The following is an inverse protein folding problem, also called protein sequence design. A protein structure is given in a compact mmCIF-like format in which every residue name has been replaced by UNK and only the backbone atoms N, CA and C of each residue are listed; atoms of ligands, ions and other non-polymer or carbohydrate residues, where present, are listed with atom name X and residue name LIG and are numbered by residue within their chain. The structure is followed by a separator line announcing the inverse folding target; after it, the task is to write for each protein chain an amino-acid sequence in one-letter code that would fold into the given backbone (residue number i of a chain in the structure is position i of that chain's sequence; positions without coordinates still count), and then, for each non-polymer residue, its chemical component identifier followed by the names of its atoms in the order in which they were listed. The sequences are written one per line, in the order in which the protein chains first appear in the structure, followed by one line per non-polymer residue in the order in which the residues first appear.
data_IF_585785093231
#
_entry.id   IF_585785093231
#
_cell.length_a   1.000
_cell.length_b   1.000
_cell.length_c   1.000
_cell.angle_alpha   90.00
_cell.angle_beta   90.00
_cell.angle_gamma   90.00
#
_symmetry.space_group_name_H-M   'P 1'
#
loop_
_entity.id
_entity.type
_entity.pdbx_description
1 polymer ?
#
# COMPACT_ATOMS: atom_id res chain seq x y z
N UNK A 1 1.51 8.46 -14.02
CA UNK A 1 0.92 7.88 -12.72
C UNK A 1 1.20 7.82 -11.15
N UNK A 2 2.43 6.89 -11.85
CA UNK A 2 3.67 7.55 -10.35
C UNK A 2 3.44 8.81 -9.72
N UNK A 3 3.34 10.19 -10.69
CA UNK A 3 3.64 11.46 -9.99
C UNK A 3 2.23 11.74 -9.22
N UNK A 4 0.55 11.29 -9.65
CA UNK A 4 -0.17 11.31 -8.45
C UNK A 4 -0.39 11.08 -7.46
N UNK A 5 0.41 9.94 -7.28
CA UNK A 5 0.43 8.93 -6.37
C UNK A 5 1.47 9.51 -5.37
N UNK A 6 2.57 10.06 -5.77
CA UNK A 6 3.94 10.61 -4.76
C UNK A 6 3.17 12.01 -4.41
N UNK A 7 2.42 12.58 -5.36
CA UNK A 7 1.39 13.48 -4.27
C UNK A 7 0.80 13.45 -3.50
N UNK A 8 -0.08 12.27 -3.42
CA UNK A 8 -0.65 11.97 -2.23
C UNK A 8 -0.03 11.50 -1.24
N UNK A 9 0.75 10.72 -1.43
CA UNK A 9 1.74 10.02 -0.65
C UNK A 9 2.15 11.54 0.74
N UNK A 10 2.82 12.78 -0.11
CA UNK A 10 3.53 14.02 0.61
C UNK A 10 2.09 14.35 1.21
N UNK A 11 0.31 14.46 0.67
CA UNK A 11 -0.32 14.80 1.10
C UNK A 11 -0.57 14.47 2.48
N UNK A 12 -0.51 13.05 2.58
CA UNK A 12 -1.02 12.01 3.91
C UNK A 12 -0.09 12.47 4.61
N UNK A 13 1.40 12.72 4.87
CA UNK A 13 2.60 12.80 5.21
C UNK A 13 2.45 14.57 6.07
N UNK A 14 2.15 15.07 5.58
CA UNK A 14 1.90 16.70 5.54
C UNK A 14 0.47 17.06 6.21
N UNK A 15 -0.35 15.67 6.30
CA UNK A 15 -1.44 15.97 7.08
C UNK A 15 -1.18 14.99 8.09
N UNK A 16 -0.25 14.08 8.15
CA UNK A 16 -0.04 13.56 9.26
C UNK A 16 0.73 14.39 10.63
N UNK A 17 1.58 15.26 10.11
CA UNK A 17 2.45 15.96 10.96
C UNK A 17 1.85 17.35 11.75
N UNK A 18 0.51 17.78 11.12
CA UNK A 18 -0.21 18.97 11.59
C UNK A 18 -1.85 18.01 12.65
N UNK A 19 -1.77 17.16 12.89
CA UNK A 19 -2.63 16.40 13.58
C UNK A 19 -1.73 16.07 15.08
N UNK A 20 -2.90 15.90 15.79
CA UNK A 20 -2.96 15.59 17.33
C UNK A 20 -3.58 14.28 17.65
N UNK A 21 -4.80 14.16 17.05
CA UNK A 21 -6.22 12.76 17.48
C UNK A 21 -5.35 11.70 16.10
N UNK A 22 -5.70 10.24 16.75
CA UNK A 22 -5.57 8.99 16.14
C UNK A 22 -6.88 9.24 14.51
N UNK A 23 -6.21 8.56 13.82
CA UNK A 23 -6.68 8.50 12.48
C UNK A 23 -6.12 7.25 11.74
N UNK A 24 -6.95 6.99 10.67
CA UNK A 24 -6.66 5.53 9.81
C UNK A 24 -7.35 6.23 8.35
N UNK A 25 -6.97 5.46 7.40
CA UNK A 25 -6.60 5.88 5.80
C UNK A 25 -7.18 4.37 5.41
N UNK A 26 -8.79 4.34 4.91
CA UNK A 26 -9.04 3.42 3.52
C UNK A 26 -9.12 3.84 2.33
N UNK A 27 -9.20 2.75 1.83
CA UNK A 27 -9.27 3.20 0.16
C UNK A 27 -8.11 2.02 -0.78
N UNK A 28 -8.75 2.06 -2.09
CA UNK A 28 -7.62 1.00 -2.67
C UNK A 28 -6.34 1.72 -3.13
N UNK A 29 -5.15 1.65 -2.51
CA UNK A 29 -3.86 2.02 -2.85
C UNK A 29 -3.46 1.36 -4.10
N UNK A 30 -3.79 0.46 -4.20
CA UNK A 30 -3.15 -0.26 -5.40
C UNK A 30 -1.77 -0.83 -5.71
N UNK A 31 -1.18 -0.34 -4.08
CA UNK A 31 0.33 -1.08 -3.43
C UNK A 31 0.47 -1.89 -2.71
N UNK A 32 0.95 -2.63 -2.48
CA UNK A 32 1.98 -3.27 -1.56
C UNK A 32 2.85 -3.10 -0.66
N UNK A 33 3.01 -3.32 0.80
CA UNK A 33 4.37 -3.22 1.72
C UNK A 33 5.05 -4.21 1.18
N UNK A 34 4.97 -5.38 0.16
CA UNK A 34 6.27 -6.32 0.01
C UNK A 34 5.51 -7.45 -1.03
N UNK A 35 6.47 -8.09 -1.21
CA UNK A 35 5.58 -9.76 -2.08
C UNK A 35 5.31 -10.70 -1.38
N UNK A 36 5.36 -10.56 0.09
CA UNK A 36 4.87 -11.21 0.70
C UNK A 36 3.41 -11.10 0.99
N UNK A 37 2.54 -9.99 0.57
CA UNK A 37 1.44 -9.35 0.84
C UNK A 37 0.40 -10.15 -0.81
N UNK A 38 1.28 -10.54 -1.92
CA UNK A 38 0.63 -10.99 -2.85
C UNK A 38 0.79 -12.62 -3.02
N UNK A 39 -0.10 -13.60 -3.94
CA UNK A 39 -0.02 -14.82 -4.08
C UNK A 39 0.59 -14.62 -5.75
N UNK A 40 1.30 -15.64 -6.09
CA UNK A 40 1.72 -15.74 -7.84
C UNK A 40 2.23 -14.11 -8.29
N UNK A 41 2.45 -14.19 -9.14
CA UNK A 41 2.63 -13.43 -10.48
C UNK A 41 4.34 -13.00 -10.63
N UNK A 42 4.72 -11.72 -10.90
CA UNK A 42 5.98 -11.22 -11.18
C UNK A 42 6.09 -10.84 -9.60
N UNK A 43 7.65 -11.11 -9.21
CA UNK A 43 8.40 -10.43 -8.18
C UNK A 43 8.60 -9.34 -8.38
N UNK A 44 7.88 -8.07 -7.45
CA UNK A 44 7.85 -6.63 -7.79
C UNK A 44 9.55 -6.67 -7.02
N UNK A 45 10.29 -5.29 -7.43
CA UNK A 45 11.04 -5.20 -7.12
C UNK A 45 10.94 -4.03 -5.94
N UNK A 46 11.33 -4.27 -5.01
CA UNK A 46 12.29 -4.07 -3.76
C UNK A 46 11.81 -2.00 -3.58
N UNK A 47 12.62 -1.16 -4.86
CA UNK A 47 12.57 -0.44 -5.01
C UNK A 47 10.95 0.46 -5.44
N UNK A 48 10.04 -0.87 -5.71
CA UNK A 48 8.54 -0.38 -6.12
C UNK A 48 7.24 -0.20 -4.63
N UNK A 49 8.48 -0.67 -3.42
CA UNK A 49 7.78 -0.59 -2.41
C UNK A 49 8.07 0.62 -1.35
N UNK A 50 9.03 0.94 -2.20
CA UNK A 50 9.60 2.17 -1.23
C UNK A 50 8.58 3.50 -0.59
N UNK A 51 8.57 4.48 -2.14
CA UNK A 51 7.35 5.54 -1.43
C UNK A 51 6.30 4.79 -0.69
N UNK A 52 5.36 3.42 -0.71
CA UNK A 52 4.32 3.65 0.01
C UNK A 52 4.67 3.21 1.38
N UNK A 53 6.26 2.24 1.62
CA UNK A 53 6.78 1.69 2.84
C UNK A 53 7.12 3.62 3.57
N UNK A 54 7.55 3.93 2.95
CA UNK A 54 7.77 5.60 3.84
C UNK A 54 6.54 6.43 4.27
N UNK A 55 5.98 6.09 3.60
CA UNK A 55 4.64 7.25 3.84
C UNK A 55 4.00 6.29 4.79
N UNK A 56 3.61 5.14 4.79
CA UNK A 56 2.95 4.12 6.31
C UNK A 56 3.97 4.49 7.09
N UNK A 57 5.52 4.57 7.10
CA UNK A 57 6.65 4.97 8.63
C UNK A 57 6.36 5.97 8.72
N UNK A 58 5.85 7.39 7.86
CA UNK A 58 6.11 8.53 8.42
C UNK A 58 5.06 8.87 8.86
N UNK A 59 3.63 8.49 8.38
CA UNK A 59 2.24 8.11 9.13
C UNK A 59 2.08 7.80 10.33
N UNK A 60 3.39 7.12 10.65
CA UNK A 60 3.02 5.62 11.78
C UNK A 60 1.65 4.76 12.04
N UNK A 61 1.00 4.33 10.72
CA UNK A 61 0.85 3.46 10.34
C UNK A 61 1.01 1.98 10.66
N UNK A 62 -0.63 1.44 11.11
CA UNK A 62 0.07 0.04 11.72
C UNK A 62 -1.01 -0.70 10.93
N UNK A 63 -0.80 -1.65 10.08
CA UNK A 63 -1.81 -2.37 9.14
C UNK A 63 -2.91 -2.71 9.86
N UNK A 64 -4.02 -2.89 9.46
CA UNK A 64 -5.16 -3.42 10.34
C UNK A 64 -5.29 -5.31 10.03
N UNK A 65 -5.48 -5.53 10.86
CA UNK A 65 -5.50 -7.31 11.30
C UNK A 65 -7.04 -7.62 9.81
N UNK A 66 -7.34 -8.31 9.32
CA UNK A 66 -8.57 -8.67 8.47
C UNK A 66 -8.89 -9.95 8.78
N UNK A 67 -10.01 -10.20 9.16
CA UNK A 67 -11.08 -11.87 9.00
C UNK A 67 -11.51 -12.38 7.88
N UNK A 68 -11.24 -13.37 7.27
CA UNK A 68 -11.38 -13.88 5.79
C UNK A 68 -10.65 -14.12 5.18
N UNK A 69 -10.96 -13.64 3.52
CA UNK A 69 -9.67 -13.52 2.67
C UNK A 69 -8.84 -12.80 3.00
N UNK A 70 -7.23 -13.08 2.82
CA UNK A 70 -5.97 -12.31 2.75
C UNK A 70 -5.90 -11.30 1.94
N UNK A 71 -6.55 -11.17 1.05
CA UNK A 71 -6.09 -10.30 -0.81
C UNK A 71 -7.78 -9.51 -0.61
N UNK A 72 -7.02 -8.16 -1.24
CA UNK A 72 -8.51 -7.24 -1.36
C UNK A 72 -8.93 -7.44 -2.98
N UNK A 73 -7.71 -8.31 -4.07
CA UNK A 73 -7.92 -8.72 -4.95
C UNK A 73 -7.50 -9.89 -5.58
N UNK A 74 -8.11 -10.24 -6.88
CA UNK A 74 -7.45 -11.53 -7.90
C UNK A 74 -7.77 -10.93 -8.67
N UNK A 75 -6.93 -11.85 -9.37
CA UNK A 75 -7.13 -11.63 -11.12
C UNK A 75 -5.72 -12.06 -12.16
N UNK A 76 -6.24 -12.57 -12.98
CA UNK A 76 -5.63 -13.13 -14.36
C UNK A 76 -4.74 -12.05 -15.03
N UNK A 77 -3.38 -12.27 -14.84
CA UNK A 77 -2.10 -11.54 -15.59
C UNK A 77 -1.83 -12.70 -16.16
N UNK A 78 -1.84 -12.24 -17.63
CA UNK A 78 -1.46 -13.19 -18.79
C UNK A 78 -1.24 -14.77 -18.49
N UNK A 79 -0.40 -15.43 -18.26
CA UNK A 79 -0.54 -17.19 -17.80
C UNK A 79 -0.23 -17.23 -16.28
N UNK A 80 -0.43 -15.72 -15.81
CA UNK A 80 -0.52 -15.81 -14.12
C UNK A 80 -1.60 -15.42 -13.35
N UNK A 81 -2.11 -16.31 -12.31
CA UNK A 81 -3.18 -16.15 -11.62
C UNK A 81 -2.50 -15.12 -10.47
N UNK A 82 -2.90 -14.21 -10.22
CA UNK A 82 -2.19 -12.82 -8.74
C UNK A 82 -3.19 -12.66 -8.32
N UNK A 83 -3.25 -12.77 -6.72
CA UNK A 83 -4.32 -12.25 -5.74
C UNK A 83 -3.14 -11.27 -4.80
#
# INVERSE_FOLDING_TARGET
ETSRRNILWERLERFSTTRSEPWFILGDFNEILGNEEKLGGRVRSEASFHDFRRMVRTCSFTDLKFIGDRFSWSGQRGAHFVS
#
